data_IF_239602297828
#
_entry.id   IF_239602297828
#
_cell.length_a   1.000
_cell.length_b   1.000
_cell.length_c   1.000
_cell.angle_alpha   90.00
_cell.angle_beta   90.00
_cell.angle_gamma   90.00
#
_symmetry.space_group_name_H-M   'P 1'
#
loop_
_entity.id
_entity.type
_entity.pdbx_description
1 polymer ?
#
# COMPACT_ATOMS: atom_id res chain seq x y z
N UNK A 1 6.29 -12.28 -3.42
CA UNK A 1 5.93 -13.87 -3.95
C UNK A 1 4.87 -13.84 -2.89
N UNK A 2 3.69 -12.89 -2.92
CA UNK A 2 3.26 -12.74 -2.20
C UNK A 2 1.30 -12.28 -2.49
N UNK A 3 1.70 -11.15 -3.64
CA UNK A 3 0.05 -10.93 -4.48
C UNK A 3 -0.64 -12.23 -5.12
N UNK A 4 -0.09 -13.12 -5.92
CA UNK A 4 -0.63 -14.33 -5.92
C UNK A 4 -1.07 -15.04 -5.46
N UNK A 5 -1.12 -15.32 -4.18
CA UNK A 5 -1.15 -16.16 -2.92
C UNK A 5 -2.75 -15.18 -2.35
N UNK A 6 -3.04 -13.95 -2.55
CA UNK A 6 -3.89 -13.31 -2.01
C UNK A 6 -5.03 -13.22 -3.50
N UNK A 7 -4.47 -13.80 -4.20
CA UNK A 7 -5.90 -13.53 -5.76
C UNK A 7 -6.28 -15.15 -5.26
N UNK A 8 -5.41 -16.31 -5.13
CA UNK A 8 -5.52 -17.39 -5.09
C UNK A 8 -6.45 -17.82 -3.58
N UNK A 9 -6.15 -17.36 -2.65
CA UNK A 9 -6.80 -17.31 -1.65
C UNK A 9 -8.57 -16.72 -1.86
N UNK A 10 -8.57 -15.42 -2.50
CA UNK A 10 -9.71 -14.97 -2.73
C UNK A 10 -10.54 -15.47 -3.57
N UNK A 11 -10.16 -16.24 -4.32
CA UNK A 11 -10.67 -17.27 -5.55
C UNK A 11 -11.36 -18.33 -4.84
N UNK A 12 -10.35 -18.85 -3.83
CA UNK A 12 -11.16 -19.85 -3.13
C UNK A 12 -11.93 -19.60 -2.31
N UNK A 13 -12.38 -18.73 -1.68
CA UNK A 13 -13.04 -18.39 -0.58
C UNK A 13 -14.72 -18.20 -1.11
N UNK A 14 -14.04 -17.72 -2.70
CA UNK A 14 -15.70 -17.50 -3.68
C UNK A 14 -16.41 -18.67 -4.07
N UNK A 15 -15.02 -19.41 -4.70
CA UNK A 15 -15.66 -20.70 -4.56
C UNK A 15 -16.43 -21.69 -3.43
N UNK A 16 -15.72 -21.35 -2.08
CA UNK A 16 -16.68 -21.79 -1.33
C UNK A 16 -17.54 -21.11 -0.82
N UNK A 17 -18.65 -20.56 -1.66
CA UNK A 17 -19.38 -19.50 -1.77
C UNK A 17 -19.72 -18.71 -0.52
N UNK A 18 -18.46 -17.97 -0.27
CA UNK A 18 -17.86 -16.58 0.76
C UNK A 18 -18.58 -15.34 0.60
N UNK A 19 -18.69 -14.37 1.25
CA UNK A 19 -18.89 -13.37 0.90
C UNK A 19 -17.75 -12.73 1.16
N UNK A 20 -16.89 -12.26 -0.09
CA UNK A 20 -15.52 -11.59 0.52
C UNK A 20 -15.77 -9.98 -0.03
N UNK A 21 -14.90 -9.01 0.92
CA UNK A 21 -14.67 -8.02 0.34
C UNK A 21 -13.23 -7.49 0.17
N UNK A 22 -12.60 -6.83 -0.78
CA UNK A 22 -11.36 -6.42 -1.30
C UNK A 22 -11.36 -5.08 -1.80
N UNK A 23 -10.27 -4.79 -0.22
CA UNK A 23 -10.03 -3.09 -0.76
C UNK A 23 -8.90 -2.99 -1.29
N UNK A 24 -8.54 -2.55 -2.51
CA UNK A 24 -7.44 -1.58 -3.01
C UNK A 24 -7.09 -0.48 -2.59
N UNK A 25 -5.64 -0.73 -2.22
CA UNK A 25 -4.93 0.97 -1.72
C UNK A 25 -4.04 1.26 -2.72
N UNK A 26 -4.20 2.31 -2.96
CA UNK A 26 -2.55 2.88 -3.69
C UNK A 26 -1.90 4.00 -2.73
N UNK A 27 -0.55 4.57 -2.63
CA UNK A 27 0.01 5.65 -1.80
C UNK A 27 0.38 6.31 -3.12
N UNK A 28 0.21 8.00 -2.60
CA UNK A 28 0.86 9.12 -3.00
C UNK A 28 1.86 9.07 -3.33
N UNK A 29 2.84 8.85 -4.27
CA UNK A 29 4.20 8.84 -4.53
C UNK A 29 5.05 8.22 -3.89
N UNK A 30 4.64 6.63 -3.24
CA UNK A 30 4.76 5.65 -2.17
C UNK A 30 6.68 6.26 -2.58
N UNK A 31 7.66 6.46 -3.32
CA UNK A 31 8.77 6.05 -3.27
C UNK A 31 9.53 7.44 -3.23
N UNK A 32 8.44 8.55 -3.47
CA UNK A 32 9.15 10.12 -3.44
C UNK A 32 8.44 10.87 -2.06
N UNK A 33 7.63 10.07 -1.29
CA UNK A 33 7.10 10.54 0.13
C UNK A 33 7.67 10.02 1.08
N UNK A 34 8.88 9.19 1.12
CA UNK A 34 9.15 8.37 2.17
C UNK A 34 10.14 8.78 2.49
N UNK A 35 9.91 9.80 4.23
CA UNK A 35 10.83 10.02 5.37
C UNK A 35 12.28 10.03 5.63
N UNK A 36 13.59 9.79 5.12
CA UNK A 36 14.77 9.69 5.47
C UNK A 36 14.79 9.42 7.22
N UNK A 37 14.48 10.08 7.90
CA UNK A 37 14.72 9.76 9.59
C UNK A 37 14.01 8.28 9.45
N UNK A 38 12.71 8.72 9.57
CA UNK A 38 11.53 7.07 9.86
C UNK A 38 12.47 5.80 8.94
N UNK A 39 12.63 5.94 7.23
CA UNK A 39 13.26 4.80 6.73
C UNK A 39 14.31 4.30 7.19
N UNK A 40 15.13 5.20 7.94
CA UNK A 40 16.37 5.10 8.80
C UNK A 40 16.62 4.58 9.87
N UNK A 41 15.22 4.83 10.87
CA UNK A 41 15.54 4.02 12.20
C UNK A 41 14.72 2.53 12.08
N UNK A 42 13.97 2.22 10.84
CA UNK A 42 13.42 1.22 10.72
C UNK A 42 14.51 0.15 9.88
N UNK A 43 15.22 0.83 9.33
CA UNK A 43 16.17 0.11 8.68
C UNK A 43 17.10 -0.27 9.75
N UNK A 44 17.94 0.88 11.07
CA UNK A 44 18.47 0.10 11.93
C UNK A 44 17.35 -1.30 12.33
N UNK A 45 16.21 -1.09 13.52
CA UNK A 45 15.44 -1.39 13.44
C UNK A 45 14.90 -3.47 13.17
N UNK A 46 15.80 -3.18 11.79
CA UNK A 46 15.60 -4.72 11.01
C UNK A 46 17.14 -5.30 11.30
N UNK A 47 17.73 -5.40 12.07
CA UNK A 47 19.16 -5.85 12.86
C UNK A 47 19.89 -5.03 11.74
N UNK A 48 20.21 -4.26 10.83
CA UNK A 48 20.98 -3.68 10.21
C UNK A 48 22.33 -3.14 10.97
N UNK A 49 23.49 -3.32 10.75
CA UNK A 49 24.54 -2.87 11.35
C UNK A 49 25.08 -1.43 11.32
N UNK A 50 25.21 -0.69 11.97
CA UNK A 50 25.47 0.37 12.06
C UNK A 50 26.06 0.90 10.93
N UNK A 51 27.15 0.50 10.49
CA UNK A 51 28.42 0.61 8.79
C UNK A 51 26.90 0.92 7.67
N UNK A 52 26.33 -0.41 7.74
CA UNK A 52 25.14 -0.21 6.58
C UNK A 52 24.22 0.96 6.96
N UNK A 53 23.80 1.02 8.06
CA UNK A 53 22.91 2.38 8.25
C UNK A 53 23.49 3.41 7.97
N UNK A 54 24.90 3.96 7.90
CA UNK A 54 25.46 5.01 7.61
C UNK A 54 25.77 4.83 6.09
N UNK A 55 25.51 4.14 5.55
CA UNK A 55 26.36 4.04 4.03
C UNK A 55 24.86 4.48 3.27
N UNK A 56 23.88 4.11 3.67
CA UNK A 56 22.40 4.48 3.32
C UNK A 56 22.18 5.68 3.47
N UNK A 57 22.36 6.30 4.83
CA UNK A 57 22.16 7.56 5.38
C UNK A 57 23.00 8.65 4.67
N UNK A 58 24.49 8.29 3.89
CA UNK A 58 25.18 8.93 3.24
C UNK A 58 24.83 8.93 1.47
N UNK A 59 23.94 7.72 1.15
CA UNK A 59 23.78 7.52 0.29
C UNK A 59 22.10 8.16 -0.53
N UNK A 60 21.37 8.85 0.72
CA UNK A 60 20.13 9.39 0.41
C UNK A 60 20.59 10.76 1.01
N UNK A 61 21.77 11.32 1.48
CA UNK A 61 21.98 12.59 1.90
C UNK A 61 22.57 13.32 0.56
N UNK A 62 22.37 14.73 0.31
CA UNK A 62 23.13 15.61 -0.59
C UNK A 62 22.44 15.53 -1.61
N UNK A 63 21.63 14.96 -2.02
CA UNK A 63 21.10 14.85 -3.28
C UNK A 63 20.27 16.11 -3.77
N UNK A 64 20.18 16.39 -4.88
CA UNK A 64 19.34 17.17 -5.34
C UNK A 64 18.92 17.08 -6.58
N UNK A 65 17.93 17.77 -7.38
CA UNK A 65 16.59 17.40 -8.37
C UNK A 65 16.44 18.74 -9.15
N UNK A 66 16.46 18.51 -10.80
CA UNK A 66 16.04 19.70 -11.08
C UNK A 66 15.01 19.17 -12.69
N UNK A 67 14.26 20.15 -12.86
CA UNK A 67 13.64 19.28 -13.85
C UNK A 67 13.80 20.07 -15.14
N UNK A 68 14.04 19.25 -16.12
CA UNK A 68 14.42 19.72 -17.85
C UNK A 68 13.56 19.79 -18.73
N UNK A 69 12.77 20.55 -19.33
CA UNK A 69 11.89 20.76 -20.24
C UNK A 69 11.97 21.50 -21.52
N UNK A 70 11.92 21.22 -22.94
CA UNK A 70 12.35 21.91 -23.79
C UNK A 70 13.74 22.59 -24.09
N UNK A 71 14.74 22.16 -23.59
CA UNK A 71 15.90 22.14 -23.43
C UNK A 71 16.08 23.58 -22.30
N UNK A 72 15.35 24.32 -21.62
CA UNK A 72 15.33 24.74 -20.27
C UNK A 72 15.44 23.96 -19.19
N UNK A 73 16.21 24.42 -18.43
CA UNK A 73 16.27 23.62 -16.74
C UNK A 73 16.00 24.85 -15.85
N UNK A 74 15.41 23.85 -14.67
CA UNK A 74 15.09 24.56 -13.42
C UNK A 74 16.35 24.85 -12.68
N UNK A 75 16.30 25.96 -11.55
CA UNK A 75 17.12 25.56 -10.75
C UNK A 75 17.03 24.16 -9.64
N UNK A 76 18.30 23.88 -8.95
CA UNK A 76 18.65 22.21 -8.46
C UNK A 76 17.95 22.48 -7.31
N UNK A 77 17.08 21.49 -6.78
CA UNK A 77 16.54 21.54 -5.32
C UNK A 77 17.14 20.62 -4.56
N UNK A 78 17.01 20.45 -3.58
CA UNK A 78 17.39 19.18 -2.24
C UNK A 78 16.43 18.21 -2.38
N UNK A 79 17.19 16.93 -2.05
CA UNK A 79 15.92 15.86 -1.68
C UNK A 79 15.86 15.66 -0.29
N UNK A 80 15.27 15.76 -0.07
CA UNK A 80 15.16 15.98 1.67
C UNK A 80 13.99 14.63 2.14
N UNK A 81 13.58 14.17 1.37
CA UNK A 81 12.25 12.66 1.40
C UNK A 81 12.42 12.07 -0.06
N UNK A 82 11.99 10.85 0.02
CA UNK A 82 11.94 10.08 -1.05
C UNK A 82 13.02 9.28 -1.24
N UNK A 83 13.06 7.68 -1.58
CA UNK A 83 13.89 7.52 -2.10
C UNK A 83 14.12 6.88 -3.71
N UNK A 84 14.93 7.54 -4.27
CA UNK A 84 15.73 7.95 -6.11
C UNK A 84 14.90 6.37 -6.91
N UNK A 85 14.13 6.44 -7.37
CA UNK A 85 13.15 5.84 -8.82
C UNK A 85 14.51 5.59 -9.74
N UNK A 86 14.29 4.59 -10.50
CA UNK A 86 15.24 3.93 -10.87
C UNK A 86 16.54 3.51 -10.54
N UNK A 87 16.35 3.16 -9.03
CA UNK A 87 17.74 2.93 -7.98
C UNK A 87 17.46 1.47 -7.90
N UNK A 88 18.83 0.47 -8.11
CA UNK A 88 18.23 -0.93 -7.86
C UNK A 88 17.88 -1.11 -5.72
N UNK A 89 18.50 0.41 -5.32
CA UNK A 89 18.24 0.21 -3.59
C UNK A 89 16.84 0.83 -3.13
N UNK A 90 16.30 1.54 -4.24
CA UNK A 90 15.13 2.16 -4.19
C UNK A 90 13.82 1.09 -3.33
N UNK A 91 13.62 0.05 -4.30
CA UNK A 91 12.68 -0.95 -3.85
C UNK A 91 12.96 -1.62 -2.39
N UNK A 92 13.92 -1.78 -2.48
CA UNK A 92 14.25 -2.50 -1.17
C UNK A 92 14.37 -2.00 -0.16
N UNK A 93 14.80 -0.22 -0.07
CA UNK A 93 14.43 0.72 1.12
C UNK A 93 12.85 1.44 1.29
N UNK A 94 11.75 1.00 -0.22
CA UNK A 94 10.78 1.14 0.21
C UNK A 94 9.89 -0.10 0.79
N UNK A 95 10.66 -1.46 0.65
CA UNK A 95 10.26 -2.66 1.31
C UNK A 95 10.28 -2.57 2.90
N UNK A 96 11.73 -2.14 2.75
CA UNK A 96 11.99 -2.09 4.34
C UNK A 96 10.96 -1.41 5.37
N UNK A 97 10.53 0.07 4.52
CA UNK A 97 9.79 1.28 5.12
C UNK A 97 8.63 0.66 5.34
N UNK A 98 7.71 0.01 4.57
CA UNK A 98 6.12 -0.71 5.09
C UNK A 98 6.42 -1.91 5.16
N UNK A 99 7.35 -2.23 5.91
CA UNK A 99 7.21 -3.51 6.33
C UNK A 99 6.18 -4.27 8.05
N UNK A 100 6.51 -2.94 8.32
CA UNK A 100 5.17 -3.08 9.67
C UNK A 100 3.74 -2.66 9.27
N UNK A 101 3.37 -1.83 8.15
CA UNK A 101 2.45 -1.76 7.51
C UNK A 101 1.03 -2.35 8.22
N UNK A 102 1.70 -4.02 8.04
CA UNK A 102 0.01 -4.69 8.37
C UNK A 102 0.50 -5.13 10.01
N UNK A 103 0.81 -4.65 11.01
CA UNK A 103 1.42 -4.74 11.85
C UNK A 103 -0.10 -4.57 12.80
N UNK A 104 -0.52 -5.71 13.29
CA UNK A 104 -1.93 -5.94 13.96
C UNK A 104 -3.46 -5.49 12.96
N UNK A 105 -2.87 -6.01 12.07
CA UNK A 105 -3.53 -5.94 10.80
C UNK A 105 -4.78 -7.33 10.93
N UNK A 106 -6.20 -7.29 11.14
CA UNK A 106 -6.83 -8.94 11.19
C UNK A 106 -7.23 -9.34 10.32
N UNK A 107 -7.53 -8.40 8.84
CA UNK A 107 -7.53 -9.22 7.66
C UNK A 107 -6.09 -9.74 6.92
N UNK A 108 -6.35 -10.14 5.60
CA UNK A 108 -5.84 -10.91 5.25
C UNK A 108 -4.96 -9.59 4.34
N UNK A 109 -3.49 -9.69 4.44
CA UNK A 109 -2.99 -8.22 3.52
C UNK A 109 -2.20 -9.00 2.81
N UNK A 110 -2.11 -8.07 1.73
CA UNK A 110 -1.23 -8.45 0.90
C UNK A 110 -0.26 -7.26 0.19
N UNK A 111 0.66 -6.80 0.36
CA UNK A 111 1.38 -6.02 -0.15
C UNK A 111 2.79 -6.27 -1.39
N UNK A 112 2.78 -5.48 -1.74
CA UNK A 112 4.33 -5.42 -2.80
C UNK A 112 4.33 -4.00 -3.43
N UNK A 113 6.09 -3.54 -3.07
CA UNK A 113 6.14 -1.83 -3.38
C UNK A 113 4.65 -1.26 -2.97
N UNK A 114 4.41 -0.29 -3.77
CA UNK A 114 3.23 0.82 -3.75
C UNK A 114 2.04 0.09 -3.60
N UNK A 115 2.10 -1.25 -4.17
CA UNK A 115 0.33 -2.29 -4.43
C UNK A 115 0.28 -2.38 -2.76
N UNK A 116 -1.06 -2.28 -2.01
CA UNK A 116 -1.66 -2.82 -0.79
C UNK A 116 -2.83 -3.24 -1.34
N UNK A 117 -3.52 -4.53 -0.42
CA UNK A 117 -5.15 -4.95 -0.73
C UNK A 117 -5.05 -5.61 0.92
N UNK A 118 -6.22 -5.44 1.40
CA UNK A 118 -7.00 -6.09 2.41
C UNK A 118 -7.84 -6.92 1.68
N UNK A 119 -8.14 -8.10 1.96
CA UNK A 119 -9.07 -9.11 1.98
C UNK A 119 -9.75 -9.90 2.98
N UNK A 120 -10.92 -9.77 3.37
CA UNK A 120 -11.86 -10.14 4.78
C UNK A 120 -12.70 -10.96 3.90
N UNK A 121 -13.68 -11.96 4.39
CA UNK A 121 -14.72 -12.57 4.41
C UNK A 121 -15.91 -11.65 5.22
N UNK A 122 -16.53 -11.19 4.63
CA UNK A 122 -17.64 -10.56 5.00
C UNK A 122 -18.83 -10.97 5.54
N UNK A 123 -19.50 -12.22 5.80
CA UNK A 123 -20.61 -13.14 5.81
C UNK A 123 -20.59 -12.88 7.08
N UNK A 124 -20.24 -11.78 8.38
CA UNK A 124 -20.68 -11.40 9.21
C UNK A 124 -20.86 -9.97 9.95
N UNK A 125 -21.26 -9.15 10.36
CA UNK A 125 -20.98 -8.13 11.05
C UNK A 125 -19.64 -8.16 11.40
N UNK A 126 -18.92 -8.58 11.96
CA UNK A 126 -17.21 -9.21 12.70
C UNK A 126 -16.61 -8.36 11.76
N UNK A 127 -16.84 -9.38 10.39
CA UNK A 127 -15.83 -9.41 9.24
C UNK A 127 -15.72 -7.74 8.72
N UNK A 128 -17.50 -7.27 8.66
CA UNK A 128 -17.25 -5.86 7.98
C UNK A 128 -16.57 -4.92 9.00
N UNK A 129 -16.90 -4.83 10.45
CA UNK A 129 -15.98 -4.02 11.40
C UNK A 129 -14.28 -4.10 11.44
N UNK A 130 -14.05 -5.47 11.38
CA UNK A 130 -12.66 -6.09 11.43
C UNK A 130 -11.71 -5.09 10.10
N UNK A 131 -12.89 -5.48 8.81
CA UNK A 131 -12.01 -4.53 7.75
C UNK A 131 -12.10 -2.82 7.95
N UNK A 132 -13.03 -2.60 8.62
CA UNK A 132 -13.24 -1.25 8.75
C UNK A 132 -12.17 -0.29 9.99
N UNK A 133 -11.92 -1.27 11.00
CA UNK A 133 -10.80 -1.54 11.85
C UNK A 133 -9.53 -1.40 11.14
N UNK A 134 -9.11 -2.25 10.64
CA UNK A 134 -8.11 -2.01 9.53
C UNK A 134 -7.57 -1.16 8.81
N UNK A 135 -8.81 -0.46 8.12
CA UNK A 135 -9.07 0.51 7.35
C UNK A 135 -8.30 1.45 8.24
N UNK A 136 -9.03 1.76 9.41
CA UNK A 136 -8.72 3.37 10.41
C UNK A 136 -7.15 2.82 10.76
N UNK A 137 -7.09 1.74 10.88
CA UNK A 137 -5.63 1.97 11.37
C UNK A 137 -4.66 2.05 10.08
N UNK A 138 -4.26 1.70 9.07
CA UNK A 138 -3.39 1.78 7.74
C UNK A 138 -3.57 3.49 7.57
N UNK A 139 -4.96 4.11 7.74
CA UNK A 139 -4.65 5.46 7.50
C UNK A 139 -3.66 5.84 9.01
N UNK A 140 -4.19 5.91 10.11
CA UNK A 140 -3.52 5.95 10.98
C UNK A 140 -2.08 5.97 10.72
N UNK A 141 -1.40 4.46 9.93
CA UNK A 141 -0.15 4.38 10.05
C UNK A 141 0.28 5.35 8.80
N UNK A 142 -0.75 5.73 7.70
CA UNK A 142 0.26 6.45 6.97
C UNK A 142 0.47 7.89 7.52
N UNK A 143 -0.22 8.26 8.28
CA UNK A 143 -0.14 9.78 8.82
C UNK A 143 1.07 9.69 9.63
N UNK A 144 1.45 9.15 10.84
CA UNK A 144 2.74 8.86 11.55
C UNK A 144 3.86 8.60 11.03
N UNK A 145 3.95 7.51 9.93
CA UNK A 145 4.84 7.48 9.04
C UNK A 145 5.21 8.75 7.26
N UNK A 146 3.95 10.07 7.79
CA UNK A 146 4.36 11.36 6.88
C UNK A 146 3.92 10.39 5.23
N UNK A 147 3.05 9.70 5.01
CA UNK A 147 2.93 8.81 3.72
C UNK A 147 1.31 9.09 3.66
N UNK A 148 0.69 9.51 2.35
CA UNK A 148 -0.62 9.51 2.11
C UNK A 148 -1.53 8.09 0.85
N UNK A 149 -2.66 8.16 1.35
CA UNK A 149 -3.29 7.18 0.40
C UNK A 149 -4.01 8.45 -0.68
N UNK A 150 -4.01 7.76 -2.02
CA UNK A 150 -4.47 8.55 -2.98
C UNK A 150 -6.13 8.04 -3.16
N UNK A 151 -7.03 8.66 -2.22
CA UNK A 151 -8.17 8.01 -1.97
C UNK A 151 -8.81 7.91 -3.23
N UNK A 152 -9.28 8.55 -4.27
CA UNK A 152 -9.31 8.73 -5.56
C UNK A 152 -9.38 7.41 -6.26
N UNK A 153 -8.17 6.76 -5.77
CA UNK A 153 -8.11 5.48 -6.43
C UNK A 153 -7.83 4.39 -5.32
N UNK A 154 -8.54 4.56 -4.42
CA UNK A 154 -8.49 3.07 -2.86
C UNK A 154 -10.47 2.87 -3.71
N UNK A 155 -10.57 1.33 -3.83
CA UNK A 155 -11.66 1.25 -4.00
C UNK A 155 -12.15 0.04 -3.63
N UNK A 156 -13.30 -0.36 -3.07
CA UNK A 156 -14.03 -1.81 -2.89
C UNK A 156 -14.54 -2.57 -4.39
N UNK A 157 -13.53 -4.06 -4.35
CA UNK A 157 -14.60 -5.12 -4.66
C UNK A 157 -14.92 -6.00 -4.06
N UNK A 158 -16.66 -6.05 -4.62
CA UNK A 158 -17.09 -6.87 -3.83
C UNK A 158 -17.25 -8.13 -4.52
N UNK A 159 -17.07 -8.85 -3.98
CA UNK A 159 -17.18 -10.37 -4.77
C UNK A 159 -18.13 -11.75 -3.47
N UNK A 160 -18.85 -12.28 -4.25
CA UNK A 160 -19.53 -13.49 -4.18
C UNK A 160 -21.11 -12.77 -4.05
N UNK A 161 -22.16 -13.66 -4.97
CA UNK A 161 -23.55 -13.93 -4.65
C UNK A 161 -24.40 -12.87 -3.92
N UNK A 162 -24.12 -13.34 -3.12
CA UNK A 162 -25.13 -12.66 -1.66
C UNK A 162 -24.42 -11.16 -1.23
N UNK A 163 -23.47 -10.56 -1.51
CA UNK A 163 -22.26 -9.40 -0.88
C UNK A 163 -23.34 -8.49 -0.61
N UNK A 164 -23.49 -7.84 0.14
CA UNK A 164 -24.59 -7.04 1.37
C UNK A 164 -23.77 -5.42 0.44
N UNK A 165 -22.93 -5.42 -0.15
CA UNK A 165 -22.13 -4.13 -0.85
C UNK A 165 -21.97 -3.02 0.49
N UNK A 166 -21.44 -3.57 1.47
CA UNK A 166 -21.40 -2.59 2.83
C UNK A 166 -20.10 -1.35 2.47
N UNK A 167 -20.01 -0.43 3.13
CA UNK A 167 -19.68 0.86 2.67
C UNK A 167 -18.18 0.70 4.08
N UNK A 168 -17.57 1.41 3.14
CA UNK A 168 -16.30 1.48 3.87
C UNK A 168 -15.43 3.17 4.17
N UNK A 169 -14.95 3.36 4.83
CA UNK A 169 -14.09 4.10 4.96
C UNK A 169 -12.68 4.50 5.39
N UNK A 170 -12.13 5.21 4.33
CA UNK A 170 -10.40 5.73 4.75
C UNK A 170 -10.26 7.10 5.17
N UNK A 171 -10.15 7.07 6.19
CA UNK A 171 -10.19 8.22 6.94
C UNK A 171 -11.33 9.24 6.98
N UNK A 172 -11.80 10.40 6.98
CA UNK A 172 -13.14 10.86 6.39
C UNK A 172 -13.52 10.38 5.41
N UNK A 173 -13.06 9.99 3.93
CA UNK A 173 -13.62 9.87 2.97
C UNK A 173 -14.44 8.43 2.78
N UNK A 174 -15.29 8.08 2.29
CA UNK A 174 -16.25 6.62 2.13
C UNK A 174 -15.29 6.62 0.45
N UNK A 175 -15.05 4.98 0.40
CA UNK A 175 -14.31 4.14 -0.55
C UNK A 175 -15.74 4.09 -1.68
N UNK A 176 -14.93 4.27 -2.83
CA UNK A 176 -16.23 4.11 -3.73
C UNK A 176 -15.99 2.48 -4.05
N UNK A 177 -16.91 1.68 -5.06
CA UNK A 177 -16.99 0.33 -5.24
C UNK A 177 -16.81 0.33 -6.52
N UNK A 178 -16.33 -0.87 -6.70
CA UNK A 178 -15.68 -1.22 -8.76
C UNK A 178 -16.01 -2.54 -8.75
N UNK A 179 -17.17 -2.13 -10.12
CA UNK A 179 -17.37 -3.70 -9.89
C UNK A 179 -16.48 -5.04 -11.21
N UNK A 180 -15.21 -4.29 -11.03
CA UNK A 180 -13.90 -5.15 -11.30
C UNK A 180 -12.44 -4.48 -11.56
N UNK A 181 -11.35 -5.09 -11.21
CA UNK A 181 -10.30 -4.64 -10.87
C UNK A 181 -9.15 -5.40 -11.79
N UNK A 182 -8.24 -4.71 -12.66
CA UNK A 182 -7.53 -5.26 -13.53
C UNK A 182 -5.98 -5.61 -12.28
N UNK A 183 -6.18 -6.58 -12.20
CA UNK A 183 -4.88 -7.01 -10.92
C UNK A 183 -3.77 -7.69 -11.14
N UNK A 184 -2.87 -7.24 -11.64
CA UNK A 184 -1.35 -7.74 -12.41
C UNK A 184 -1.85 -8.44 -13.58
N UNK A 185 -2.61 -7.32 -14.38
CA UNK A 185 -3.13 -8.22 -15.70
C UNK A 185 -4.35 -9.17 -15.86
N UNK A 186 -4.40 -9.78 -14.53
CA UNK A 186 -5.71 -10.48 -14.22
C UNK A 186 -7.12 -9.55 -13.78
N UNK A 187 -8.21 -9.42 -14.93
CA UNK A 187 -9.37 -9.11 -14.33
C UNK A 187 -9.99 -10.02 -13.47
N UNK A 188 -10.45 -9.34 -12.60
CA UNK A 188 -11.50 -9.66 -11.25
C UNK A 188 -13.04 -9.43 -11.16
N UNK A 189 -13.55 -9.87 -11.81
CA UNK A 189 -14.79 -9.44 -11.52
C UNK A 189 -15.69 -9.94 -10.60
N UNK A 190 -16.95 -9.19 -10.64
CA UNK A 190 -18.14 -9.58 -9.49
C UNK A 190 -19.03 -10.36 -9.80
N UNK A 191 -18.74 -10.77 -11.69
CA UNK A 191 -19.59 -11.15 -12.65
C UNK A 191 -19.11 -13.00 -12.67
N UNK A 192 -17.51 -12.85 -12.34
CA UNK A 192 -17.23 -14.19 -13.21
C UNK A 192 -16.99 -15.55 -11.60
N UNK A 193 -17.99 -15.05 -10.75
CA UNK A 193 -18.30 -16.42 -9.75
C UNK A 193 -19.62 -15.94 -9.46
#
# INVERSE_FOLDING_TARGET
MILLLHLALVTHLVDDRKVVDVVFQDFSMAFGTVPHSILLDRFSNCGMSGFMVCWVKNWLKGRAQRVAVNGAASGRQLVTIGVPQGSILGPVLFNTFINDLDAGVECTVSKFADDTKLGVVVDSLEGQDALQRDLDRLEHWAIINGIKFIKSKCWILHLGRSNARHKYKLGEERLESSPAEQDLGVLVDSSST
#
